data_IF_471909706224
#
_entry.id   IF_471909706224
#
_cell.length_a   1.000
_cell.length_b   1.000
_cell.length_c   1.000
_cell.angle_alpha   90.00
_cell.angle_beta   90.00
_cell.angle_gamma   90.00
#
_symmetry.space_group_name_H-M   'P 1'
#
loop_
_entity.id
_entity.type
_entity.pdbx_description
1 polymer ?
#
# COMPACT_ATOMS: atom_id res chain seq x y z
N UNK A 1 -15.69 19.55 58.41
CA UNK A 1 -14.58 20.06 57.44
C UNK A 1 -13.78 18.32 57.13
N UNK A 2 -15.19 17.23 57.54
CA UNK A 2 -14.40 15.58 56.45
C UNK A 2 -15.14 15.59 55.61
N UNK A 3 -15.96 16.64 55.54
CA UNK A 3 -16.71 15.90 53.55
C UNK A 3 -15.45 16.22 52.71
N UNK A 4 -14.74 17.13 52.57
CA UNK A 4 -13.76 17.37 51.54
C UNK A 4 -12.71 16.31 51.10
N UNK A 5 -12.38 15.53 52.38
CA UNK A 5 -11.80 14.55 52.26
C UNK A 5 -12.08 13.42 51.25
N UNK A 6 -13.34 12.93 51.82
CA UNK A 6 -14.18 11.89 51.23
C UNK A 6 -14.75 12.17 49.83
N UNK A 7 -14.81 13.68 49.36
CA UNK A 7 -15.31 13.79 47.74
C UNK A 7 -13.94 13.73 47.59
N UNK A 8 -12.86 14.09 47.39
CA UNK A 8 -11.75 14.39 46.91
C UNK A 8 -11.41 12.82 46.69
N UNK A 9 -11.57 11.76 47.54
CA UNK A 9 -11.28 10.64 47.29
C UNK A 9 -11.72 9.87 46.57
N UNK A 10 -13.47 10.13 46.58
CA UNK A 10 -14.23 9.51 45.43
C UNK A 10 -13.76 10.33 44.34
N UNK A 11 -12.99 11.35 43.50
CA UNK A 11 -12.86 12.40 42.28
C UNK A 11 -11.62 11.22 42.09
N UNK A 12 -10.52 11.14 43.01
CA UNK A 12 -9.53 10.09 42.19
C UNK A 12 -9.83 9.00 41.85
N UNK A 13 -10.34 8.23 42.50
CA UNK A 13 -10.61 7.03 42.50
C UNK A 13 -11.87 6.64 41.04
N UNK A 14 -12.44 7.80 40.62
CA UNK A 14 -13.30 8.11 39.22
C UNK A 14 -11.91 8.38 37.84
N UNK A 15 -11.41 8.75 38.97
CA UNK A 15 -10.43 9.28 38.01
C UNK A 15 -9.52 8.15 37.31
N UNK A 16 -8.98 7.39 38.53
CA UNK A 16 -8.22 6.28 38.13
C UNK A 16 -9.00 5.02 37.16
N UNK A 17 -10.43 4.98 37.62
CA UNK A 17 -10.87 3.84 36.94
C UNK A 17 -11.13 4.35 35.36
N UNK A 18 -11.26 5.63 35.37
CA UNK A 18 -11.17 6.34 33.60
C UNK A 18 -9.83 6.19 33.47
N UNK A 19 -8.59 6.12 34.01
CA UNK A 19 -7.24 6.00 33.27
C UNK A 19 -7.16 4.23 33.03
N UNK A 20 -7.89 3.74 33.81
CA UNK A 20 -7.96 1.82 33.74
C UNK A 20 -8.62 1.59 32.03
N UNK A 21 -9.89 2.11 32.34
CA UNK A 21 -10.61 2.05 31.01
C UNK A 21 -10.10 2.53 29.41
N UNK A 22 -9.35 3.54 29.54
CA UNK A 22 -8.57 4.23 28.35
C UNK A 22 -7.24 3.24 28.18
N UNK A 23 -6.43 2.59 29.52
CA UNK A 23 -5.22 1.53 28.78
C UNK A 23 -5.87 0.68 28.21
N UNK A 24 -7.09 -0.09 28.58
CA UNK A 24 -8.11 -1.41 27.90
C UNK A 24 -8.26 -1.16 26.49
N UNK A 25 -9.01 0.52 25.97
CA UNK A 25 -9.08 1.27 24.98
C UNK A 25 -7.88 0.76 24.07
N UNK A 26 -6.93 1.74 24.35
CA UNK A 26 -5.74 2.04 23.61
C UNK A 26 -5.03 0.46 23.37
N UNK A 27 -5.16 -0.53 24.55
CA UNK A 27 -4.54 -2.20 24.16
C UNK A 27 -5.69 -2.58 22.47
N UNK A 28 -7.22 -2.46 23.11
CA UNK A 28 -7.82 -3.02 21.76
C UNK A 28 -7.02 -1.94 20.32
N UNK A 29 -7.25 -0.83 20.41
CA UNK A 29 -6.82 0.04 19.69
C UNK A 29 -5.28 -0.23 18.84
N UNK A 30 -4.44 -0.45 19.32
CA UNK A 30 -3.21 -1.10 18.94
C UNK A 30 -3.47 -2.63 18.22
N UNK A 31 -3.80 -3.14 18.49
CA UNK A 31 -4.24 -4.72 18.08
C UNK A 31 -4.96 -4.33 16.77
N UNK A 32 -5.90 -3.35 16.78
CA UNK A 32 -6.46 -3.11 15.36
C UNK A 32 -5.65 -2.45 14.55
N UNK A 33 -4.62 -1.62 14.76
CA UNK A 33 -3.77 -0.98 13.84
C UNK A 33 -2.92 -1.96 13.28
N UNK A 34 -2.34 -2.80 14.35
CA UNK A 34 -1.29 -4.13 13.97
C UNK A 34 -2.21 -4.85 12.87
N UNK A 35 -3.38 -5.34 13.17
CA UNK A 35 -4.11 -6.04 12.15
C UNK A 35 -4.62 -5.23 10.43
N UNK A 36 -5.15 -4.00 11.02
CA UNK A 36 -5.34 -3.11 9.29
C UNK A 36 -3.97 -2.73 8.26
N UNK A 37 -2.78 -2.57 9.25
CA UNK A 37 -1.56 -2.78 8.74
C UNK A 37 -1.12 -3.85 7.95
N UNK A 38 -0.83 -4.94 8.82
CA UNK A 38 -1.04 -6.17 7.99
C UNK A 38 -1.77 -6.32 6.88
N UNK A 39 -3.08 -6.31 6.76
CA UNK A 39 -3.82 -6.26 5.45
C UNK A 39 -4.01 -5.37 4.62
N UNK A 40 -2.91 -4.57 4.86
CA UNK A 40 -2.70 -3.21 4.04
C UNK A 40 -1.86 -3.50 2.88
N UNK A 41 -0.55 -4.39 3.58
CA UNK A 41 0.45 -4.96 3.58
C UNK A 41 0.45 -6.11 2.48
N UNK A 42 -0.46 -6.95 3.06
CA UNK A 42 -1.32 -8.47 1.60
C UNK A 42 -2.00 -7.69 0.85
N UNK A 43 -2.46 -6.70 0.61
CA UNK A 43 -3.21 -6.06 -0.45
C UNK A 43 -2.64 -5.42 -0.96
N UNK A 44 -1.27 -4.75 -1.02
CA UNK A 44 -0.19 -4.19 -1.97
C UNK A 44 0.62 -5.55 -2.51
N UNK A 45 0.86 -6.23 -1.79
CA UNK A 45 1.60 -7.48 -1.96
C UNK A 45 0.72 -8.63 -2.89
N UNK A 46 -0.42 -8.71 -3.00
CA UNK A 46 -1.75 -9.10 -4.13
C UNK A 46 -1.18 -8.20 -5.19
N UNK A 47 -1.65 -7.16 -5.27
CA UNK A 47 -1.43 -5.97 -6.30
C UNK A 47 -0.45 -6.25 -7.11
N UNK A 48 0.75 -6.00 -6.58
CA UNK A 48 1.72 -6.34 -7.15
C UNK A 48 2.22 -7.87 -7.44
N UNK A 49 2.52 -8.88 -6.62
CA UNK A 49 2.40 -9.87 -6.94
C UNK A 49 1.39 -10.73 -7.85
N UNK A 50 0.27 -10.43 -7.72
CA UNK A 50 -0.90 -11.46 -8.63
C UNK A 50 -0.04 -10.80 -10.43
N UNK A 51 -0.34 -9.46 -10.80
CA UNK A 51 0.14 -9.35 -12.29
C UNK A 51 1.87 -10.03 -12.29
N UNK A 52 2.68 -10.13 -11.33
CA UNK A 52 3.98 -10.58 -11.51
C UNK A 52 4.04 -12.34 -11.37
N UNK A 53 2.70 -12.69 -11.00
CA UNK A 53 2.64 -14.23 -10.88
C UNK A 53 1.69 -14.96 -11.97
N UNK A 54 1.06 -13.72 -12.73
CA UNK A 54 0.42 -13.74 -14.05
C UNK A 54 1.12 -13.98 -14.95
N UNK A 55 2.11 -13.02 -15.02
CA UNK A 55 3.13 -12.82 -16.24
C UNK A 55 4.38 -14.49 -16.29
N UNK A 56 4.72 -14.96 -14.72
CA UNK A 56 5.75 -15.85 -14.95
C UNK A 56 5.01 -17.00 -15.74
N UNK A 57 3.19 -17.24 -14.56
CA UNK A 57 2.70 -18.59 -15.18
C UNK A 57 1.97 -18.46 -16.47
N UNK A 58 1.38 -17.21 -17.01
CA UNK A 58 0.57 -17.53 -18.50
C UNK A 58 1.73 -16.59 -19.27
N UNK A 59 2.09 -15.84 -18.79
CA UNK A 59 3.29 -14.93 -20.09
C UNK A 59 4.25 -16.08 -20.59
N UNK A 60 4.72 -16.38 -20.00
CA UNK A 60 5.39 -17.79 -20.03
C UNK A 60 5.12 -18.70 -21.04
N UNK A 61 4.46 -19.40 -20.96
CA UNK A 61 3.90 -20.47 -21.90
C UNK A 61 3.26 -19.69 -23.67
N UNK A 62 2.84 -18.71 -23.19
CA UNK A 62 2.24 -17.85 -24.67
C UNK A 62 3.62 -17.32 -25.21
N UNK A 63 4.42 -16.81 -24.51
CA UNK A 63 5.65 -16.26 -25.23
C UNK A 63 6.43 -17.09 -25.94
N UNK A 64 6.91 -18.72 -25.48
CA UNK A 64 7.07 -19.93 -26.43
C UNK A 64 6.46 -20.11 -27.50
N UNK A 65 5.22 -20.08 -27.21
CA UNK A 65 4.31 -20.80 -28.14
C UNK A 65 3.94 -19.71 -29.29
N UNK A 66 3.74 -18.25 -28.72
CA UNK A 66 3.92 -17.39 -30.04
C UNK A 66 4.90 -16.80 -30.92
N UNK A 67 6.19 -17.39 -30.16
CA UNK A 67 7.45 -16.99 -31.14
C UNK A 67 7.86 -15.33 -30.89
N UNK A 68 6.99 -15.00 -29.99
CA UNK A 68 7.49 -13.70 -30.10
C UNK A 68 8.71 -12.74 -29.05
N UNK A 69 9.95 -12.89 -30.10
CA UNK A 69 10.99 -12.49 -29.80
C UNK A 69 10.81 -11.11 -28.69
N UNK A 70 11.78 -10.66 -28.36
CA UNK A 70 11.07 -9.13 -27.87
C UNK A 70 11.31 -7.91 -28.88
N UNK A 71 11.69 -8.67 -29.91
CA UNK A 71 11.47 -7.50 -31.15
C UNK A 71 10.45 -7.45 -31.61
N UNK A 72 9.49 -8.71 -32.05
CA UNK A 72 8.06 -8.35 -32.19
C UNK A 72 6.99 -7.63 -31.09
N UNK A 73 7.44 -7.35 -29.69
CA UNK A 73 6.88 -6.95 -28.89
C UNK A 73 7.17 -5.41 -29.20
N UNK A 74 8.74 -5.21 -28.90
CA UNK A 74 9.23 -3.71 -29.53
C UNK A 74 8.50 -2.97 -30.43
N UNK A 75 8.17 -4.04 -31.76
CA UNK A 75 7.77 -3.23 -33.20
C UNK A 75 6.27 -3.55 -32.91
N UNK A 76 5.50 -4.19 -32.13
CA UNK A 76 4.03 -3.81 -31.99
C UNK A 76 3.90 -2.46 -30.96
N UNK A 77 4.76 -2.39 -30.16
CA UNK A 77 4.79 -1.19 -28.90
C UNK A 77 5.27 0.06 -29.38
N UNK A 78 6.03 0.10 -30.76
CA UNK A 78 6.38 1.24 -31.55
C UNK A 78 4.95 1.15 -32.64
N UNK A 79 4.09 0.28 -32.97
CA UNK A 79 3.04 0.91 -33.92
C UNK A 79 2.11 1.30 -32.98
N UNK A 80 1.77 1.51 -31.61
CA UNK A 80 0.91 2.07 -30.77
C UNK A 80 1.44 4.04 -31.01
N UNK A 81 0.42 4.51 -31.69
CA UNK A 81 0.45 5.79 -31.71
C UNK A 81 0.75 6.77 -30.81
N UNK A 82 0.09 6.48 -29.70
CA UNK A 82 0.82 7.15 -28.53
C UNK A 82 1.81 7.00 -27.36
N UNK A 83 2.80 5.83 -27.61
CA UNK A 83 3.94 5.35 -27.35
C UNK A 83 5.19 6.44 -27.82
N UNK A 84 4.70 5.89 -29.55
CA UNK A 84 6.10 7.09 -30.33
C UNK A 84 6.09 8.17 -29.97
N UNK A 85 4.72 9.01 -29.86
CA UNK A 85 4.97 10.62 -29.70
C UNK A 85 5.10 11.19 -28.24
N UNK A 86 4.96 9.86 -27.33
CA UNK A 86 5.94 10.01 -25.68
C UNK A 86 7.23 9.96 -26.00
N UNK A 87 7.79 9.07 -26.84
CA UNK A 87 9.36 9.06 -26.70
C UNK A 87 10.08 10.38 -27.77
N UNK A 88 9.21 10.08 -28.59
CA UNK A 88 9.58 12.07 -29.76
C UNK A 88 9.48 13.12 -28.33
N UNK A 89 8.46 12.84 -27.56
CA UNK A 89 8.62 14.48 -26.62
C UNK A 89 9.28 14.63 -25.74
N UNK A 90 9.65 13.26 -24.98
CA UNK A 90 10.93 13.00 -24.05
C UNK A 90 12.33 12.99 -24.53
N UNK A 91 12.40 12.87 -26.05
CA UNK A 91 13.89 12.87 -27.37
C UNK A 91 14.04 15.02 -26.76
N UNK A 92 12.96 15.02 -27.47
CA UNK A 92 12.58 16.63 -27.67
C UNK A 92 13.46 17.60 -26.40
N UNK A 93 12.39 16.53 -25.34
CA UNK A 93 12.86 17.30 -24.02
C UNK A 93 14.18 17.25 -23.25
N UNK A 94 15.12 16.34 -23.86
CA UNK A 94 16.31 16.49 -23.26
C UNK A 94 17.58 17.28 -24.11
N UNK A 95 17.01 16.88 -25.41
CA UNK A 95 17.76 18.18 -26.19
C UNK A 95 17.47 19.48 -26.20
N UNK A 96 16.47 20.08 -25.63
CA UNK A 96 16.43 21.18 -25.10
C UNK A 96 16.69 21.93 -23.89
N UNK A 97 17.32 20.56 -23.00
CA UNK A 97 18.44 20.80 -21.29
C UNK A 97 19.79 20.75 -22.04
N UNK A 98 20.84 20.30 -22.95
CA UNK A 98 21.97 20.24 -23.21
C UNK A 98 22.12 21.75 -23.99
#
# INVERSE_FOLDING_TARGET
>A
MQTDNSDLKSILDKQNELLEDNNKILHKLHRYELINFWSKMVWFALLIGLPFALYYYLLEPYFSAFGASYDTFNAGMQEIPGIKSFEEFMKAYQESQK
#
